data_IF_578833511551
#
_entry.id   IF_578833511551
#
_cell.length_a   1.000
_cell.length_b   1.000
_cell.length_c   1.000
_cell.angle_alpha   90.00
_cell.angle_beta   90.00
_cell.angle_gamma   90.00
#
_symmetry.space_group_name_H-M   'P 1'
#
loop_
_entity.id
_entity.type
_entity.pdbx_description
1 polymer ?
#
# COMPACT_ATOMS: atom_id res chain seq x y z
N UNK A 1 -5.53 13.78 7.84
CA UNK A 1 -4.50 12.72 8.49
C UNK A 1 -3.68 13.49 6.90
N UNK A 2 -2.55 13.90 7.10
CA UNK A 2 -1.61 14.55 6.39
C UNK A 2 -0.47 13.83 5.35
N UNK A 3 -0.63 13.67 3.72
CA UNK A 3 0.37 13.11 3.33
C UNK A 3 1.65 12.60 3.68
N UNK A 4 1.82 13.18 4.81
CA UNK A 4 3.50 12.67 5.45
C UNK A 4 3.78 11.74 6.27
N UNK A 5 2.09 12.10 7.43
CA UNK A 5 1.45 11.03 8.20
C UNK A 5 1.48 9.11 7.37
N UNK A 6 0.31 9.48 6.36
CA UNK A 6 0.26 7.79 5.69
C UNK A 6 1.67 7.59 4.80
N UNK A 7 2.44 8.36 4.71
CA UNK A 7 3.69 7.65 4.03
C UNK A 7 4.44 6.87 5.23
N UNK A 8 4.65 7.64 6.51
CA UNK A 8 5.33 7.10 7.24
C UNK A 8 4.56 5.51 8.13
N UNK A 9 3.15 5.35 8.21
CA UNK A 9 2.45 4.14 8.39
C UNK A 9 2.31 3.55 7.20
N UNK A 10 2.42 3.67 6.17
CA UNK A 10 2.78 2.91 5.03
C UNK A 10 4.45 2.21 5.22
N UNK A 11 5.39 3.09 5.59
CA UNK A 11 6.56 2.29 5.74
C UNK A 11 6.91 1.16 6.96
N UNK A 12 5.92 1.71 8.07
CA UNK A 12 5.86 0.67 9.33
C UNK A 12 5.04 -0.83 8.97
N UNK A 13 4.14 -0.21 8.05
CA UNK A 13 3.36 -1.66 7.65
C UNK A 13 4.23 -2.89 6.59
N UNK A 14 4.76 -1.94 5.33
CA UNK A 14 5.57 -2.20 4.77
C UNK A 14 7.03 -3.16 5.40
N UNK A 15 8.00 -2.66 6.47
CA UNK A 15 8.81 -3.49 7.01
C UNK A 15 8.74 -4.17 8.32
N UNK A 16 7.10 -4.88 8.57
CA UNK A 16 6.76 -5.58 9.35
C UNK A 16 5.85 -6.50 8.37
N UNK A 17 5.01 -6.27 6.92
CA UNK A 17 4.79 -7.23 6.31
C UNK A 17 4.79 -7.46 4.78
N UNK A 18 6.28 -6.79 4.85
CA UNK A 18 6.96 -6.64 3.34
C UNK A 18 6.60 -8.50 2.54
N UNK A 19 6.69 -9.25 3.81
CA UNK A 19 6.99 -10.69 3.06
C UNK A 19 5.24 -11.05 3.30
N UNK A 20 4.37 -10.52 3.73
CA UNK A 20 2.62 -10.74 3.67
C UNK A 20 2.18 -10.74 2.15
N UNK A 21 2.88 -8.92 1.77
CA UNK A 21 1.94 -8.18 0.62
C UNK A 21 2.69 -7.74 -0.02
N UNK A 22 4.12 -8.05 -0.58
CA UNK A 22 4.84 -8.08 -1.76
C UNK A 22 4.39 -8.66 -2.94
N UNK A 23 4.19 -7.71 -4.05
CA UNK A 23 3.59 -7.92 -4.96
C UNK A 23 1.86 -7.70 -4.84
N UNK A 24 1.79 -6.78 -3.71
CA UNK A 24 -0.05 -6.42 -3.60
C UNK A 24 -0.02 -5.61 -3.55
N UNK A 25 -1.48 -4.46 -3.87
CA UNK A 25 -2.21 -3.28 -3.55
C UNK A 25 -2.12 -3.88 -2.24
N UNK A 26 -1.89 -2.75 -1.36
CA UNK A 26 -2.71 -2.88 0.01
C UNK A 26 -3.76 -1.52 0.16
N UNK A 27 -4.78 -1.83 0.56
CA UNK A 27 -5.44 -0.08 0.89
C UNK A 27 -5.60 0.04 2.43
N UNK A 28 -4.83 1.21 2.67
CA UNK A 28 -4.75 1.56 4.52
C UNK A 28 -5.80 2.63 4.81
N UNK A 29 -6.32 2.91 6.12
CA UNK A 29 -6.98 3.53 6.65
C UNK A 29 -6.15 3.64 7.53
N UNK A 30 -6.04 5.32 8.21
CA UNK A 30 -5.65 5.06 9.34
C UNK A 30 -4.02 4.77 9.33
N UNK A 31 -4.19 3.38 10.81
CA UNK A 31 -2.29 2.51 10.64
C UNK A 31 -2.78 1.48 10.06
N UNK A 32 -4.17 1.34 9.76
CA UNK A 32 -4.46 -0.66 9.18
C UNK A 32 -4.72 -0.91 7.69
N UNK A 33 -4.43 -2.25 7.76
CA UNK A 33 -4.18 -2.42 6.23
C UNK A 33 -6.11 -3.12 6.19
N UNK A 34 -7.11 -2.91 5.34
CA UNK A 34 -8.14 -2.75 5.58
C UNK A 34 -8.57 -3.51 4.18
N UNK A 35 -7.53 -3.73 2.93
CA UNK A 35 -7.97 -4.80 2.03
C UNK A 35 -6.63 -5.27 1.26
N UNK A 36 -6.32 -6.27 0.60
CA UNK A 36 -5.30 -6.55 -0.39
C UNK A 36 -5.41 -6.90 -1.65
N UNK A 37 -4.24 -7.49 -2.55
CA UNK A 37 -5.10 -8.15 -3.84
C UNK A 37 -3.98 -7.43 -4.73
N UNK A 38 -4.00 -7.96 -5.90
CA UNK A 38 -3.14 -7.98 -7.22
C UNK A 38 -3.86 -6.72 -8.02
N UNK A 39 -4.72 -6.31 -7.51
CA UNK A 39 -5.78 -5.15 -8.73
C UNK A 39 -5.99 -4.02 -7.85
N UNK A 40 -5.25 -2.77 -8.38
CA UNK A 40 -5.45 -1.44 -7.34
C UNK A 40 -7.20 -1.03 -7.36
N UNK A 41 -8.05 -1.28 -8.25
CA UNK A 41 -8.98 -0.78 -8.39
C UNK A 41 -10.18 -1.57 -7.15
N UNK A 42 -9.92 -3.15 -7.32
CA UNK A 42 -10.77 -4.16 -6.77
C UNK A 42 -10.24 -3.96 -5.07
N UNK A 43 -9.25 -3.25 -4.46
CA UNK A 43 -8.79 -3.08 -3.88
C UNK A 43 -9.43 -1.70 -3.30
N UNK A 44 -9.36 -0.93 -3.89
CA UNK A 44 -9.95 -0.21 -3.84
C UNK A 44 -11.55 -0.08 -3.28
N UNK A 45 -12.32 -0.34 -4.46
CA UNK A 45 -13.39 -0.89 -3.83
C UNK A 45 -13.69 -1.74 -2.97
N UNK A 46 -12.75 -2.74 -2.30
CA UNK A 46 -13.25 -3.45 -1.21
C UNK A 46 -12.66 -2.82 -0.14
N UNK A 47 -12.50 -2.26 -0.02
CA UNK A 47 -12.20 -0.84 0.85
C UNK A 47 -13.35 -0.42 1.69
N UNK A 48 -13.89 0.64 0.46
CA UNK A 48 -14.54 1.69 0.43
C UNK A 48 -15.83 1.10 0.99
N UNK A 49 -15.92 -0.35 0.37
CA UNK A 49 -17.38 -0.63 0.56
C UNK A 49 -18.20 -0.44 2.21
N UNK A 50 -17.27 -0.48 3.25
CA UNK A 50 -17.91 -1.31 4.37
C UNK A 50 -17.21 0.08 5.33
N UNK A 51 -16.63 1.72 4.80
CA UNK A 51 -16.12 2.45 4.94
C UNK A 51 -17.28 4.15 5.52
N UNK A 52 -17.15 4.90 6.14
CA UNK A 52 -17.82 6.24 5.79
C UNK A 52 -16.87 7.01 4.32
N UNK A 53 -17.60 7.83 3.77
CA UNK A 53 -17.24 8.21 2.78
C UNK A 53 -16.24 9.27 2.97
N UNK A 54 -16.21 9.81 4.18
CA UNK A 54 -15.35 10.80 4.83
C UNK A 54 -14.18 10.40 5.36
N UNK A 55 -13.98 9.15 5.68
CA UNK A 55 -12.66 8.43 5.82
C UNK A 55 -11.27 8.38 4.78
N UNK A 56 -10.31 8.97 4.31
CA UNK A 56 -9.29 8.68 3.38
C UNK A 56 -9.27 7.34 3.83
N UNK A 57 -8.95 7.01 2.05
CA UNK A 57 -8.27 5.47 1.97
C UNK A 57 -7.03 5.83 0.75
N UNK A 58 -5.57 5.50 1.58
CA UNK A 58 -4.88 5.14 1.02
C UNK A 58 -4.43 3.93 0.38
N UNK A 59 -4.32 3.65 -0.88
CA UNK A 59 -3.91 2.60 -2.18
C UNK A 59 -2.30 2.50 -2.04
N UNK A 60 -1.42 1.71 -2.21
CA UNK A 60 -0.41 1.35 -1.90
C UNK A 60 0.19 -0.06 -2.73
N UNK A 61 1.10 0.10 -3.68
CA UNK A 61 1.64 -1.06 -3.74
C UNK A 61 2.82 -1.38 -3.09
N UNK A 62 2.95 -2.85 -2.55
CA UNK A 62 4.00 -3.36 -1.77
C UNK A 62 5.13 -4.21 -2.66
N UNK A 63 5.97 -3.33 -3.06
CA UNK A 63 7.25 -3.91 -3.82
C UNK A 63 7.56 -5.11 -3.52
N UNK A 64 7.98 -6.21 -4.08
CA UNK A 64 8.97 -7.45 -3.96
C UNK A 64 10.25 -7.06 -3.78
N UNK A 65 11.19 -8.01 -3.29
CA UNK A 65 13.35 -7.40 -3.26
C UNK A 65 12.99 -7.78 -5.16
N UNK A 66 12.65 -8.03 -5.72
CA UNK A 66 12.90 -8.38 -7.49
C UNK A 66 12.71 -6.97 -8.18
N UNK A 67 11.03 -6.38 -7.42
CA UNK A 67 10.76 -5.10 -8.35
C UNK A 67 12.08 -3.98 -7.91
N UNK A 68 12.24 -4.06 -6.41
CA UNK A 68 13.30 -2.81 -6.42
C UNK A 68 14.35 -2.75 -6.86
N UNK A 69 14.84 -4.18 -7.07
CA UNK A 69 16.22 -4.56 -7.91
C UNK A 69 16.24 -3.85 -9.34
N UNK A 70 14.96 -4.17 -9.78
CA UNK A 70 15.08 -3.56 -11.20
C UNK A 70 14.77 -2.04 -11.05
N UNK A 71 13.97 -1.25 -9.94
CA UNK A 71 13.78 0.21 -9.80
C UNK A 71 14.84 1.23 -9.60
N UNK A 72 15.81 0.32 -9.29
CA UNK A 72 17.26 0.89 -8.75
C UNK A 72 18.01 0.45 -10.16
N UNK A 73 18.03 -0.22 -11.31
CA UNK A 73 18.67 -0.42 -12.06
C UNK A 73 18.48 0.70 -13.31
N UNK A 74 17.49 0.81 -13.15
CA UNK A 74 16.41 1.96 -14.06
C UNK A 74 16.72 3.65 -13.59
N UNK A 75 17.30 3.89 -12.78
CA UNK A 75 18.14 4.94 -12.25
C UNK A 75 20.14 5.14 -11.80
N UNK A 76 20.37 4.24 -12.41
CA UNK A 76 21.76 4.27 -12.05
C UNK A 76 22.03 3.97 -13.67
N UNK A 77 21.42 4.00 -14.53
CA UNK A 77 21.57 4.23 -16.20
C UNK A 77 21.21 5.11 -16.99
#
# INVERSE_FOLDING_TARGET
>A
MTAKNQWNEFRKVIKKHSRKYGGKFIAMVDEDVVASGSDQYAVYKKAVKNLPPSKPVGVYYVPTKKDLMVLLWNTLT
#
